data_IF_020237152822
#
_entry.id   IF_020237152822
#
_cell.length_a   1.000
_cell.length_b   1.000
_cell.length_c   1.000
_cell.angle_alpha   90.00
_cell.angle_beta   90.00
_cell.angle_gamma   90.00
#
_symmetry.space_group_name_H-M   'P 1'
#
loop_
_entity.id
_entity.type
_entity.pdbx_description
1 polymer ?
#
# COMPACT_ATOMS: atom_id res chain seq x y z
N UNK A 1 -34.47 -45.42 -46.95
CA UNK A 1 -33.78 -45.06 -46.06
C UNK A 1 -33.45 -43.98 -45.79
N UNK A 2 -33.82 -42.77 -46.01
CA UNK A 2 -33.88 -41.50 -46.38
C UNK A 2 -35.40 -40.80 -45.19
N UNK A 3 -35.93 -41.95 -44.89
CA UNK A 3 -37.38 -41.09 -44.12
C UNK A 3 -37.18 -41.74 -42.62
N UNK A 4 -36.74 -42.79 -42.43
CA UNK A 4 -36.33 -43.29 -41.05
C UNK A 4 -35.23 -43.19 -39.98
N UNK A 5 -34.31 -41.84 -40.81
CA UNK A 5 -33.37 -41.12 -40.54
C UNK A 5 -33.68 -39.62 -39.45
N UNK A 6 -34.81 -39.19 -39.80
CA UNK A 6 -35.77 -38.08 -39.98
C UNK A 6 -36.64 -38.63 -38.71
N UNK A 7 -37.16 -39.87 -38.95
CA UNK A 7 -37.89 -40.08 -37.60
C UNK A 7 -37.23 -39.96 -36.09
N UNK A 8 -35.85 -41.01 -36.76
CA UNK A 8 -35.00 -41.29 -35.40
C UNK A 8 -34.36 -39.60 -34.34
N UNK A 9 -34.02 -38.73 -35.44
CA UNK A 9 -33.71 -37.25 -35.19
C UNK A 9 -35.19 -36.68 -34.54
N UNK A 10 -36.37 -36.88 -35.22
CA UNK A 10 -37.52 -36.14 -34.19
C UNK A 10 -37.77 -36.93 -32.89
N UNK A 11 -37.67 -38.25 -32.57
CA UNK A 11 -37.60 -38.73 -31.84
C UNK A 11 -36.68 -38.30 -30.40
N UNK A 12 -35.13 -38.58 -30.82
CA UNK A 12 -34.51 -37.69 -30.28
C UNK A 12 -34.42 -36.35 -29.69
N UNK A 13 -35.05 -35.70 -30.74
CA UNK A 13 -35.39 -34.34 -30.07
C UNK A 13 -36.56 -34.06 -29.32
N UNK A 14 -37.64 -35.06 -28.85
CA UNK A 14 -38.62 -35.42 -28.12
C UNK A 14 -37.78 -35.62 -26.44
N UNK A 15 -36.91 -36.50 -26.86
CA UNK A 15 -36.46 -36.65 -25.43
C UNK A 15 -35.57 -35.70 -24.57
N UNK A 16 -35.26 -34.71 -25.39
CA UNK A 16 -34.46 -33.60 -24.64
C UNK A 16 -35.79 -32.78 -24.44
N UNK A 17 -36.99 -32.58 -25.15
CA UNK A 17 -37.38 -31.41 -24.72
C UNK A 17 -38.62 -32.02 -23.55
N UNK A 18 -38.35 -33.54 -22.62
CA UNK A 18 -39.03 -33.79 -21.14
C UNK A 18 -38.08 -33.95 -20.18
N UNK A 19 -37.01 -32.67 -20.16
CA UNK A 19 -36.50 -32.62 -18.71
C UNK A 19 -36.60 -30.84 -18.47
N UNK A 20 -37.28 -29.90 -19.50
CA UNK A 20 -37.98 -28.99 -19.07
C UNK A 20 -39.31 -29.30 -18.51
N UNK A 21 -39.32 -29.62 -17.38
CA UNK A 21 -40.92 -29.72 -16.94
C UNK A 21 -41.47 -27.98 -16.49
N UNK A 22 -42.78 -27.60 -16.56
CA UNK A 22 -42.79 -26.30 -16.65
C UNK A 22 -43.09 -25.65 -14.92
N UNK A 23 -41.73 -25.96 -14.30
CA UNK A 23 -41.98 -26.16 -12.80
C UNK A 23 -41.26 -24.67 -12.47
N UNK A 24 -40.47 -23.53 -13.77
CA UNK A 24 -40.10 -22.69 -12.92
C UNK A 24 -41.01 -21.77 -12.33
N UNK A 25 -41.61 -21.92 -11.30
CA UNK A 25 -42.66 -20.56 -10.04
C UNK A 25 -41.89 -19.76 -10.71
N UNK A 26 -42.78 -19.09 -11.34
CA UNK A 26 -42.40 -17.36 -11.30
C UNK A 26 -42.41 -16.85 -9.78
N UNK A 27 -41.56 -16.17 -9.72
CA UNK A 27 -40.82 -15.47 -8.39
C UNK A 27 -42.20 -14.70 -8.18
N UNK A 28 -43.14 -15.46 -6.83
CA UNK A 28 -44.03 -15.05 -5.98
C UNK A 28 -43.62 -13.78 -5.54
N UNK A 29 -43.89 -12.62 -6.13
CA UNK A 29 -43.54 -11.53 -5.67
C UNK A 29 -44.05 -10.82 -4.39
N UNK A 30 -44.49 -11.69 -3.29
CA UNK A 30 -45.05 -11.33 -2.06
C UNK A 30 -43.83 -12.49 -0.92
N UNK A 31 -42.97 -13.53 -1.65
CA UNK A 31 -41.90 -14.59 -0.91
C UNK A 31 -41.43 -13.21 -0.29
N UNK A 32 -40.43 -12.57 0.59
CA UNK A 32 -39.28 -12.46 1.02
C UNK A 32 -38.24 -12.98 0.84
N UNK A 33 -37.58 -12.94 -0.27
CA UNK A 33 -36.56 -13.61 -0.89
C UNK A 33 -35.78 -14.02 0.35
N UNK A 34 -35.94 -14.92 1.23
CA UNK A 34 -35.12 -15.84 2.44
C UNK A 34 -33.49 -15.43 1.62
N UNK A 35 -32.87 -14.71 2.09
CA UNK A 35 -31.26 -15.19 1.58
C UNK A 35 -31.01 -16.13 2.14
N UNK A 36 -30.60 -17.20 1.14
CA UNK A 36 -30.12 -18.63 1.52
C UNK A 36 -28.82 -18.85 2.94
N UNK A 37 -29.28 -18.97 3.91
CA UNK A 37 -28.32 -19.43 4.66
C UNK A 37 -27.04 -19.93 4.42
N UNK A 38 -26.20 -19.33 4.81
CA UNK A 38 -24.57 -19.60 4.02
C UNK A 38 -24.64 -21.27 4.34
N UNK A 39 -23.72 -22.30 3.38
CA UNK A 39 -23.57 -23.84 3.27
C UNK A 39 -22.23 -23.41 4.41
N UNK A 40 -21.52 -22.34 4.49
CA UNK A 40 -20.58 -22.60 5.40
C UNK A 40 -20.68 -22.15 6.74
N UNK A 41 -19.73 -23.09 7.57
CA UNK A 41 -20.24 -22.96 9.03
C UNK A 41 -21.12 -23.27 9.61
N UNK A 42 -21.12 -22.79 10.83
CA UNK A 42 -22.44 -23.25 12.11
C UNK A 42 -23.15 -21.83 12.07
N UNK A 43 -24.08 -21.94 11.40
CA UNK A 43 -25.02 -20.50 11.61
C UNK A 43 -26.50 -20.35 12.79
N UNK A 44 -25.34 -21.57 13.58
CA UNK A 44 -26.14 -21.63 15.02
C UNK A 44 -25.95 -20.41 16.14
N UNK A 45 -24.57 -20.43 15.89
CA UNK A 45 -23.51 -19.63 16.92
C UNK A 45 -23.88 -18.36 17.21
N UNK A 46 -24.43 -17.75 18.24
CA UNK A 46 -25.02 -16.21 18.90
C UNK A 46 -23.81 -15.53 18.97
N UNK A 47 -23.38 -14.15 19.03
CA UNK A 47 -22.53 -13.10 19.61
C UNK A 47 -22.37 -13.08 21.07
N UNK A 48 -22.27 -14.10 21.41
CA UNK A 48 -22.45 -14.45 22.99
C UNK A 48 -20.92 -14.16 23.07
N UNK A 49 -20.45 -13.96 25.15
CA UNK A 49 -19.47 -14.50 25.00
C UNK A 49 -18.32 -13.73 24.36
N UNK A 50 -18.40 -12.81 23.40
CA UNK A 50 -17.42 -12.37 22.39
C UNK A 50 -16.10 -11.58 23.42
N UNK A 51 -14.97 -11.80 23.17
CA UNK A 51 -14.08 -11.18 24.02
C UNK A 51 -13.00 -11.14 22.38
N UNK A 52 -12.41 -9.36 22.92
CA UNK A 52 -11.17 -9.21 21.83
C UNK A 52 -10.12 -10.08 21.58
N UNK A 53 -9.75 -9.83 20.53
CA UNK A 53 -8.32 -10.28 20.05
C UNK A 53 -6.77 -10.06 20.91
N UNK A 54 -7.00 -9.02 21.55
CA UNK A 54 -6.38 -8.54 22.65
C UNK A 54 -5.91 -9.07 23.94
N UNK A 55 -7.53 -9.21 24.17
CA UNK A 55 -8.04 -9.52 25.66
C UNK A 55 -7.60 -11.77 25.96
N UNK A 56 -8.10 -12.16 24.42
CA UNK A 56 -7.65 -13.18 24.09
C UNK A 56 -5.95 -13.53 24.09
N UNK A 57 -5.48 -12.76 23.50
CA UNK A 57 -3.48 -12.89 23.31
C UNK A 57 -3.19 -12.76 25.07
N UNK A 58 -3.54 -11.42 25.85
CA UNK A 58 -3.47 -11.59 26.37
C UNK A 58 -3.40 -13.05 28.00
N UNK A 59 -4.80 -13.42 27.89
CA UNK A 59 -5.29 -14.50 28.95
C UNK A 59 -4.24 -15.65 28.48
N UNK A 60 -4.03 -15.90 27.10
CA UNK A 60 -3.05 -16.93 26.92
C UNK A 60 -1.25 -16.70 26.52
N UNK A 61 -1.18 -15.57 27.20
CA UNK A 61 0.05 -14.83 26.87
C UNK A 61 1.24 -15.74 27.06
N UNK A 62 1.11 -16.90 28.20
CA UNK A 62 2.31 -18.26 28.27
C UNK A 62 2.39 -18.92 27.00
N UNK A 63 1.45 -19.50 26.56
CA UNK A 63 0.61 -20.67 25.67
C UNK A 63 1.83 -19.96 24.26
N UNK A 64 1.15 -18.58 23.82
CA UNK A 64 1.58 -18.08 22.68
C UNK A 64 3.12 -17.77 22.52
N UNK A 65 3.41 -17.57 23.86
CA UNK A 65 5.37 -17.15 23.99
C UNK A 65 6.00 -18.49 23.44
N UNK A 66 5.76 -19.71 23.68
CA UNK A 66 6.19 -21.09 23.64
C UNK A 66 5.93 -21.73 21.90
N UNK A 67 6.62 -22.00 21.10
CA UNK A 67 6.69 -23.33 20.46
C UNK A 67 5.80 -24.28 21.04
N UNK A 68 6.30 -24.88 22.05
CA UNK A 68 5.62 -26.11 22.56
C UNK A 68 4.49 -26.21 23.89
N UNK A 69 4.20 -24.62 24.04
CA UNK A 69 3.09 -24.22 25.44
C UNK A 69 1.98 -23.81 24.72
N UNK A 70 1.29 -24.75 24.33
CA UNK A 70 -0.41 -24.46 24.06
C UNK A 70 -1.46 -25.11 24.38
N UNK A 71 -2.67 -24.94 24.17
CA UNK A 71 -3.55 -25.30 25.72
C UNK A 71 -4.67 -25.34 24.70
N UNK A 72 -5.72 -26.04 25.58
CA UNK A 72 -6.81 -26.06 24.92
C UNK A 72 -7.71 -25.23 25.72
N UNK A 73 -8.71 -24.28 24.66
CA UNK A 73 -9.69 -23.63 25.56
C UNK A 73 -10.85 -24.53 26.34
N UNK A 74 -10.94 -24.04 27.50
CA UNK A 74 -12.57 -25.15 27.99
C UNK A 74 -13.66 -24.01 28.29
N UNK A 75 -13.22 -22.12 28.09
CA UNK A 75 -13.94 -21.48 28.24
C UNK A 75 -14.84 -21.40 27.16
N UNK A 76 -15.80 -20.71 27.60
CA UNK A 76 -17.32 -20.47 26.97
C UNK A 76 -17.03 -19.19 26.08
N UNK A 77 -16.08 -18.86 24.89
CA UNK A 77 -15.55 -17.32 24.40
C UNK A 77 -15.76 -17.47 23.13
N UNK A 78 -15.75 -16.53 22.52
CA UNK A 78 -15.93 -16.30 20.81
C UNK A 78 -14.73 -14.53 20.40
N UNK A 79 -14.56 -15.31 19.35
CA UNK A 79 -13.95 -13.65 18.98
C UNK A 79 -14.67 -13.22 17.54
N UNK A 80 -14.98 -12.08 17.55
CA UNK A 80 -15.43 -12.00 16.09
C UNK A 80 -14.37 -10.71 15.50
N UNK A 81 -14.09 -11.04 14.04
CA UNK A 81 -12.89 -9.99 13.35
C UNK A 81 -13.25 -10.49 12.04
N UNK A 82 -12.26 -9.54 11.27
CA UNK A 82 -12.48 -9.25 9.67
C UNK A 82 -11.24 -10.64 9.13
N UNK A 83 -11.67 -11.19 7.82
CA UNK A 83 -10.34 -12.21 7.10
C UNK A 83 -9.55 -10.97 7.00
N UNK A 84 -8.26 -11.13 6.91
CA UNK A 84 -7.71 -10.48 6.24
C UNK A 84 -6.25 -10.63 5.12
N UNK A 85 -6.21 -12.10 5.07
CA UNK A 85 -5.69 -12.97 4.40
C UNK A 85 -5.96 -14.41 4.48
N UNK A 86 -5.47 -14.93 3.39
CA UNK A 86 -5.79 -16.62 3.36
C UNK A 86 -5.39 -17.20 1.98
N UNK A 87 -6.04 -18.86 1.94
CA UNK A 87 -4.70 -18.97 0.87
C UNK A 87 -4.52 -18.91 -0.62
N UNK A 88 -5.43 -17.97 -0.96
CA UNK A 88 -5.44 -17.71 -2.46
C UNK A 88 -4.22 -17.65 -3.23
N UNK A 89 -3.39 -17.19 -2.60
CA UNK A 89 -2.03 -16.54 -3.29
C UNK A 89 -1.04 -17.72 -3.08
N UNK A 90 -1.04 -19.03 -1.87
CA UNK A 90 -0.75 -20.10 -1.87
C UNK A 90 0.38 -19.54 -1.05
N UNK A 91 1.22 -18.42 -0.18
CA UNK A 91 2.11 -17.86 0.61
C UNK A 91 1.20 -18.08 1.96
N UNK A 92 0.18 -18.21 2.34
CA UNK A 92 -1.08 -18.38 3.59
C UNK A 92 -1.15 -19.86 3.29
N UNK A 93 -0.48 -20.90 3.96
CA UNK A 93 -0.76 -22.22 3.26
C UNK A 93 -1.15 -22.63 4.54
N UNK A 94 -2.80 -23.06 4.22
CA UNK A 94 -3.91 -23.74 5.20
C UNK A 94 -4.25 -22.58 6.46
N UNK A 95 -3.97 -21.43 5.94
CA UNK A 95 -4.14 -20.94 7.28
C UNK A 95 -4.76 -19.21 6.57
N UNK A 96 -5.63 -18.58 7.39
CA UNK A 96 -6.13 -17.34 7.53
C UNK A 96 -6.14 -16.52 8.84
N UNK A 97 -5.69 -15.07 8.04
CA UNK A 97 -5.43 -14.31 9.16
C UNK A 97 -7.00 -13.66 9.51
N UNK A 98 -7.09 -13.51 11.36
CA UNK A 98 -8.64 -12.79 11.14
C UNK A 98 -8.29 -11.28 12.28
N UNK A 99 -8.79 -10.81 12.40
CA UNK A 99 -7.98 -9.41 12.82
C UNK A 99 -9.27 -8.54 13.35
N UNK A 100 -9.20 -7.77 14.62
CA UNK A 100 -10.31 -7.25 15.28
C UNK A 100 -9.30 -5.75 15.56
N UNK A 101 -9.83 -4.67 15.87
CA UNK A 101 -9.46 -3.10 16.18
C UNK A 101 -8.55 -3.30 16.70
N UNK A 102 -8.46 -4.35 17.72
CA UNK A 102 -7.58 -4.76 19.03
C UNK A 102 -6.04 -5.74 18.51
N UNK A 103 -6.24 -6.60 17.60
CA UNK A 103 -5.52 -7.28 17.75
C UNK A 103 -5.60 -8.43 16.50
N UNK A 104 -4.42 -9.19 15.97
CA UNK A 104 -4.50 -10.25 15.15
C UNK A 104 -4.04 -11.29 15.15
N UNK A 105 -4.98 -12.66 15.03
CA UNK A 105 -4.09 -13.82 14.70
C UNK A 105 -4.09 -14.90 13.74
N UNK A 106 -3.55 -15.56 13.67
CA UNK A 106 -3.49 -16.77 12.51
C UNK A 106 -4.38 -17.94 13.40
N UNK A 107 -5.45 -18.65 11.87
CA UNK A 107 -6.31 -19.45 11.98
C UNK A 107 -6.13 -20.76 11.28
N UNK A 108 -5.49 -21.89 11.86
CA UNK A 108 -4.69 -22.79 11.22
C UNK A 108 -5.59 -23.77 10.90
N UNK A 109 -5.98 -24.31 9.72
CA UNK A 109 -7.09 -25.07 9.34
C UNK A 109 -6.29 -26.16 8.13
N UNK A 110 -6.71 -27.23 8.19
CA UNK A 110 -5.93 -28.45 6.96
C UNK A 110 -6.85 -28.63 6.13
N UNK A 111 -6.85 -27.72 5.27
CA UNK A 111 -7.84 -27.76 4.39
C UNK A 111 -7.31 -26.83 3.53
N UNK A 112 -7.34 -26.89 2.01
CA UNK A 112 -7.11 -26.02 0.82
C UNK A 112 -8.46 -25.18 0.49
N UNK A 113 -8.33 -24.45 -0.23
CA UNK A 113 -9.79 -23.39 -0.98
C UNK A 113 -10.42 -22.74 0.25
N UNK A 114 -9.54 -22.45 1.13
CA UNK A 114 -10.19 -21.53 2.65
C UNK A 114 -11.01 -19.97 1.72
N UNK A 115 -10.25 -19.42 0.50
CA UNK A 115 -10.03 -18.44 0.27
C UNK A 115 -11.76 -18.57 -0.98
N UNK A 116 -12.28 -19.39 -0.94
CA UNK A 116 -13.71 -19.65 -1.64
C UNK A 116 -14.90 -19.52 -0.50
N UNK A 117 -14.81 -19.25 0.39
CA UNK A 117 -15.80 -18.76 1.33
C UNK A 117 -14.96 -18.09 2.70
N UNK A 118 -13.85 -17.54 3.02
CA UNK A 118 -13.29 -16.40 4.06
C UNK A 118 -12.47 -15.70 3.41
N UNK A 119 -12.65 -14.67 2.31
CA UNK A 119 -12.77 -13.98 1.23
C UNK A 119 -12.16 -12.68 2.47
N UNK A 120 -11.10 -11.90 2.04
CA UNK A 120 -10.81 -10.69 2.25
C UNK A 120 -11.63 -9.60 2.88
N UNK A 121 -11.99 -9.17 3.93
CA UNK A 121 -13.47 -7.99 4.12
C UNK A 121 -14.34 -9.00 4.62
N UNK A 122 -14.29 -10.09 4.80
CA UNK A 122 -15.53 -11.13 5.48
C UNK A 122 -15.39 -11.20 6.71
N UNK A 123 -16.68 -10.57 7.39
CA UNK A 123 -17.06 -10.48 8.84
C UNK A 123 -16.68 -12.20 9.49
N UNK A 124 -16.00 -12.62 10.32
CA UNK A 124 -16.31 -13.74 11.25
C UNK A 124 -16.50 -14.34 12.66
N UNK A 125 -17.21 -14.77 12.89
CA UNK A 125 -17.69 -15.01 14.44
C UNK A 125 -16.91 -16.35 14.72
N UNK A 126 -15.82 -16.72 15.78
CA UNK A 126 -15.29 -17.79 16.03
C UNK A 126 -15.35 -18.36 17.38
N UNK A 127 -16.27 -19.41 17.78
CA UNK A 127 -16.28 -20.44 18.89
C UNK A 127 -15.27 -21.05 18.91
N UNK A 128 -14.03 -20.63 20.19
CA UNK A 128 -13.07 -20.99 20.62
C UNK A 128 -12.79 -22.17 21.87
N UNK A 129 -13.94 -22.34 21.96
CA UNK A 129 -14.32 -23.41 23.01
C UNK A 129 -13.59 -25.16 22.36
N UNK A 130 -13.45 -25.61 23.23
CA UNK A 130 -12.52 -26.75 22.86
C UNK A 130 -11.49 -26.71 21.16
N UNK A 131 -11.36 -25.26 20.99
CA UNK A 131 -9.84 -25.65 20.01
C UNK A 131 -8.92 -25.28 20.83
N UNK A 132 -7.58 -25.32 20.44
CA UNK A 132 -6.03 -25.15 20.95
C UNK A 132 -5.79 -23.71 20.30
N UNK A 133 -5.12 -23.28 21.35
CA UNK A 133 -3.99 -21.48 21.24
C UNK A 133 -2.67 -21.87 21.56
N UNK A 134 -2.06 -21.91 20.82
CA UNK A 134 -0.65 -21.43 21.43
C UNK A 134 0.19 -20.35 20.34
N UNK A 135 1.30 -20.57 20.11
CA UNK A 135 2.10 -19.91 19.36
C UNK A 135 3.61 -20.72 18.44
N UNK A 136 3.20 -20.29 17.43
CA UNK A 136 4.79 -20.44 16.43
C UNK A 136 5.52 -19.34 16.10
N UNK A 137 6.91 -20.00 16.76
CA UNK A 137 7.74 -18.75 16.53
C UNK A 137 6.98 -17.01 17.26
N UNK A 138 6.58 -17.62 18.53
CA UNK A 138 5.36 -16.55 18.87
C UNK A 138 4.41 -16.09 17.83
N UNK A 139 4.12 -16.08 16.91
CA UNK A 139 2.74 -15.72 16.44
C UNK A 139 1.49 -15.89 16.82
N UNK A 140 0.67 -15.79 17.02
CA UNK A 140 -0.57 -16.10 17.89
C UNK A 140 -1.70 -16.98 17.19
N UNK A 141 -1.67 -18.56 17.25
CA UNK A 141 -2.37 -19.22 16.18
C UNK A 141 -3.25 -20.00 16.95
N UNK A 142 -5.21 -20.10 16.58
CA UNK A 142 -5.55 -20.85 16.92
C UNK A 142 -5.73 -22.31 16.10
N UNK A 143 -5.95 -23.50 16.22
CA UNK A 143 -6.00 -24.67 15.57
C UNK A 143 -6.09 -26.17 16.17
N UNK A 144 -5.29 -26.88 15.73
CA UNK A 144 -5.19 -27.96 16.96
C UNK A 144 -4.07 -28.77 17.14
N UNK A 145 -3.83 -30.59 17.15
CA UNK A 145 -2.47 -30.68 17.71
C UNK A 145 -1.89 -30.99 16.76
N UNK A 146 -0.70 -30.58 16.40
CA UNK A 146 0.69 -30.82 15.84
C UNK A 146 1.37 -32.11 16.71
N UNK A 147 1.55 -33.39 15.94
CA UNK A 147 2.67 -34.08 16.62
C UNK A 147 3.72 -34.58 15.29
N UNK A 148 4.85 -34.20 15.95
CA UNK A 148 5.79 -35.16 14.86
C UNK A 148 6.33 -36.47 15.06
N UNK A 149 5.98 -36.97 14.05
CA UNK A 149 6.09 -38.46 13.98
C UNK A 149 7.40 -38.89 14.31
N UNK A 150 8.43 -38.50 14.31
CA UNK A 150 10.06 -38.87 14.25
C UNK A 150 9.93 -38.56 15.90
N UNK A 151 9.47 -37.56 16.37
CA UNK A 151 10.18 -37.35 18.22
C UNK A 151 9.16 -37.48 18.80
N UNK A 152 8.16 -37.56 18.64
CA UNK A 152 7.01 -37.38 19.29
C UNK A 152 6.40 -36.07 20.11
N UNK A 153 7.48 -35.14 19.51
CA UNK A 153 7.25 -33.83 19.85
C UNK A 153 5.36 -32.71 19.81
N UNK A 154 5.05 -32.30 20.64
CA UNK A 154 3.82 -31.51 19.93
C UNK A 154 3.99 -30.01 20.28
N UNK A 155 2.99 -29.58 19.20
CA UNK A 155 2.79 -28.06 19.42
C UNK A 155 1.65 -27.79 18.58
N UNK A 156 1.35 -26.38 18.98
CA UNK A 156 0.07 -25.77 17.97
C UNK A 156 0.40 -26.20 16.23
N UNK A 157 -1.16 -26.60 15.80
CA UNK A 157 -1.16 -26.62 14.37
C UNK A 157 -2.18 -27.19 14.47
N UNK A 158 -2.42 -27.20 12.71
CA UNK A 158 -3.80 -27.03 12.41
C UNK A 158 -4.95 -28.01 12.37
N UNK A 159 -6.25 -27.64 12.45
CA UNK A 159 -7.35 -28.05 12.93
C UNK A 159 -8.02 -28.95 11.55
N UNK A 160 -8.79 -29.58 11.83
CA UNK A 160 -9.36 -30.12 10.75
C UNK A 160 -10.70 -29.69 10.15
N UNK A 161 -11.41 -29.82 9.24
CA UNK A 161 -12.11 -29.14 8.33
C UNK A 161 -13.40 -29.43 9.04
N UNK A 162 -13.94 -30.71 9.60
CA UNK A 162 -14.98 -31.02 10.18
C UNK A 162 -15.05 -30.27 11.45
N UNK A 163 -14.16 -29.83 12.69
CA UNK A 163 -13.78 -29.29 13.41
C UNK A 163 -14.15 -27.73 12.93
N UNK A 164 -12.95 -27.18 12.49
CA UNK A 164 -13.71 -25.87 11.39
C UNK A 164 -14.71 -25.36 11.33
N UNK A 165 -15.62 -26.29 10.58
CA UNK A 165 -17.04 -26.23 10.17
C UNK A 165 -18.05 -25.92 11.23
N UNK A 166 -17.44 -26.48 12.36
CA UNK A 166 -18.50 -26.32 13.95
C UNK A 166 -17.77 -24.73 14.50
N UNK A 167 -16.69 -24.36 14.36
CA UNK A 167 -16.69 -23.44 14.82
C UNK A 167 -16.61 -21.66 14.85
N UNK A 168 -17.15 -21.70 13.44
CA UNK A 168 -17.28 -20.21 12.48
C UNK A 168 -18.85 -20.15 11.81
N UNK A 169 -18.73 -18.78 12.07
CA UNK A 169 -20.12 -18.50 11.41
C UNK A 169 -19.34 -17.27 10.33
N UNK A 170 -20.10 -17.43 9.14
CA UNK A 170 -19.92 -16.43 8.54
C UNK A 170 -20.99 -14.73 8.67
N UNK A 171 -20.84 -13.66 8.63
CA UNK A 171 -21.24 -12.37 9.33
C UNK A 171 -21.17 -11.26 8.20
N UNK A 172 -22.95 -10.74 7.84
CA UNK A 172 -22.65 -10.20 6.41
C UNK A 172 -22.36 -11.09 5.24
N UNK A 173 -21.95 -9.82 4.38
CA UNK A 173 -21.01 -9.80 3.13
C UNK A 173 -19.81 -9.48 2.92
N UNK A 174 -18.84 -9.88 2.61
CA UNK A 174 -17.55 -9.65 2.57
C UNK A 174 -17.53 -8.43 1.44
N UNK A 175 -16.24 -7.28 2.56
CA UNK A 175 -16.88 -5.99 1.59
C UNK A 175 -14.88 -5.44 2.00
N UNK A 176 -14.38 -5.30 1.01
CA UNK A 176 -12.90 -4.97 0.76
C UNK A 176 -12.75 -3.89 1.61
N UNK A 177 -13.22 -3.07 1.63
CA UNK A 177 -13.30 -1.34 2.38
C UNK A 177 -13.56 -1.66 4.08
N UNK A 178 -13.65 -3.19 4.45
CA UNK A 178 -13.73 -3.46 6.19
C UNK A 178 -12.17 -3.89 6.57
N UNK A 179 -10.97 -3.71 5.32
CA UNK A 179 -10.14 -4.36 6.02
C UNK A 179 -8.84 -2.84 5.62
N UNK A 180 -9.10 -1.77 5.78
CA UNK A 180 -7.54 -1.15 5.39
C UNK A 180 -6.14 -1.71 5.93
N UNK A 181 -5.04 -1.92 5.41
CA UNK A 181 -3.55 -1.78 5.86
C UNK A 181 -3.26 -0.79 6.78
N UNK A 182 -2.94 -0.76 8.19
CA UNK A 182 -1.87 -0.22 8.55
C UNK A 182 -0.77 0.13 8.49
N UNK A 183 -0.48 1.18 8.59
CA UNK A 183 0.78 2.06 8.62
C UNK A 183 1.84 1.31 9.61
N UNK A 184 2.82 0.14 9.19
CA UNK A 184 3.98 0.09 9.64
C UNK A 184 5.08 1.37 9.86
N UNK A 185 5.42 1.10 11.62
CA UNK A 185 6.80 1.76 11.47
C UNK A 185 7.72 1.64 11.65
N UNK A 186 8.32 1.42 10.85
CA UNK A 186 9.93 1.14 10.24
C UNK A 186 10.92 1.69 11.89
N UNK A 187 10.96 2.91 12.16
CA UNK A 187 11.13 3.12 13.63
C UNK A 187 11.14 2.02 14.64
N UNK A 188 10.09 1.36 14.95
CA UNK A 188 9.60 0.45 15.76
C UNK A 188 10.06 -0.87 15.63
N UNK A 189 10.29 -1.06 14.31
CA UNK A 189 10.44 -2.69 13.92
C UNK A 189 11.27 -4.03 15.06
N UNK A 190 12.04 -3.07 16.04
CA UNK A 190 12.74 -3.73 17.19
C UNK A 190 12.00 -3.78 18.59
N UNK A 191 11.00 -2.79 18.66
CA UNK A 191 10.01 -2.71 19.50
C UNK A 191 9.22 -4.01 19.73
N UNK A 192 9.40 -4.51 21.15
CA UNK A 192 8.69 -5.82 21.57
C UNK A 192 7.24 -5.48 21.87
N UNK A 193 7.10 -4.40 22.54
CA UNK A 193 5.50 -3.88 22.46
C UNK A 193 4.81 -3.89 21.43
N UNK A 194 5.36 -3.28 20.51
CA UNK A 194 4.70 -2.84 19.34
C UNK A 194 4.70 -4.08 18.40
N UNK A 195 5.27 -5.22 18.44
CA UNK A 195 5.27 -6.34 18.00
C UNK A 195 4.66 -7.35 18.74
N UNK A 196 3.82 -7.84 19.80
CA UNK A 196 3.62 -8.32 20.74
C UNK A 196 1.75 -7.46 19.91
N UNK A 197 1.45 -6.40 19.71
CA UNK A 197 0.07 -5.75 19.22
C UNK A 197 -0.21 -5.99 18.06
N UNK A 198 0.66 -5.64 16.72
CA UNK A 198 0.71 -5.76 15.94
C UNK A 198 0.69 -7.31 15.03
N UNK A 199 1.48 -7.97 15.19
CA UNK A 199 1.47 -9.24 14.90
C UNK A 199 0.53 -10.25 14.64
N UNK A 200 0.22 -10.36 13.32
CA UNK A 200 -0.69 -11.15 12.47
C UNK A 200 -1.47 -10.31 11.85
N UNK A 201 -1.41 -8.90 11.64
CA UNK A 201 -2.31 -7.86 11.49
C UNK A 201 -1.87 -7.79 9.67
N UNK A 202 -3.21 -7.24 9.24
CA UNK A 202 -2.46 -6.52 7.90
C UNK A 202 -2.20 -4.65 7.71
N UNK A 203 -0.66 -4.83 7.14
CA UNK A 203 -0.22 -3.44 7.31
C UNK A 203 0.45 -3.34 5.97
N UNK A 204 1.02 -2.04 5.76
CA UNK A 204 1.54 -1.29 4.83
C UNK A 204 3.30 -1.01 5.27
N UNK A 205 4.07 -1.95 4.75
CA UNK A 205 5.55 -1.00 4.70
C UNK A 205 5.73 -0.13 3.64
N UNK A 206 5.93 1.31 3.64
CA UNK A 206 6.19 2.25 2.68
C UNK A 206 7.53 2.50 2.36
N UNK A 207 7.77 3.43 1.36
CA UNK A 207 9.13 3.36 0.25
C UNK A 207 10.19 2.49 0.76
N UNK A 208 9.85 1.19 0.23
CA UNK A 208 10.91 0.53 0.51
C UNK A 208 11.38 -0.65 -0.92
N UNK A 209 13.00 -1.18 -0.94
CA UNK A 209 12.97 -1.32 -2.23
C UNK A 209 13.59 -3.01 -2.10
N UNK A 210 13.45 -3.73 -2.86
CA UNK A 210 14.34 -5.70 -2.84
C UNK A 210 15.74 -5.15 -3.15
N UNK A 211 16.59 -5.80 -1.97
CA UNK A 211 17.61 -5.59 -2.13
C UNK A 211 18.27 -5.64 -3.20
N UNK A 212 18.35 -7.81 -3.20
CA UNK A 212 18.80 -8.14 -4.46
C UNK A 212 18.01 -8.77 -5.37
N UNK A 213 17.13 -7.27 -5.80
CA UNK A 213 16.34 -6.89 -7.53
C UNK A 213 17.49 -6.78 -8.45
N UNK A 214 17.55 -7.62 -8.77
CA UNK A 214 18.99 -7.90 -10.29
C UNK A 214 18.56 -8.43 -11.24
N UNK A 215 17.37 -8.27 -11.80
CA UNK A 215 16.41 -8.39 -12.98
C UNK A 215 16.54 -10.17 -13.06
N UNK A 216 17.20 -10.81 -11.81
CA UNK A 216 17.38 -12.44 -12.18
C UNK A 216 16.67 -13.10 -10.98
N UNK A 217 17.13 -12.85 -9.40
CA UNK A 217 17.07 -13.13 -8.31
C UNK A 217 14.95 -13.45 -8.30
N UNK A 218 14.47 -14.63 -7.61
CA UNK A 218 13.05 -14.77 -7.65
C UNK A 218 12.61 -15.18 -6.16
N UNK A 219 11.49 -14.52 -6.22
CA UNK A 219 10.84 -14.19 -4.67
C UNK A 219 11.14 -16.10 -3.85
N UNK A 220 11.28 -17.21 -4.37
CA UNK A 220 11.33 -18.42 -3.42
C UNK A 220 11.64 -19.47 -4.86
N UNK A 221 12.50 -19.48 -5.08
CA UNK A 221 13.23 -20.08 -6.10
C UNK A 221 13.16 -22.10 -5.36
N UNK A 222 12.87 -23.04 -6.72
CA UNK A 222 12.79 -24.32 -5.54
C UNK A 222 11.92 -25.19 -4.88
N UNK A 223 10.73 -24.52 -4.86
CA UNK A 223 9.62 -24.88 -3.93
C UNK A 223 10.26 -24.66 -2.55
N UNK A 224 10.97 -23.85 -2.48
CA UNK A 224 11.79 -23.48 -0.88
C UNK A 224 11.40 -21.98 -0.17
N UNK A 225 11.10 -22.05 0.95
CA UNK A 225 10.54 -20.45 1.47
C UNK A 225 11.62 -20.31 1.69
N UNK A 226 11.82 -19.16 1.20
CA UNK A 226 12.78 -17.69 1.00
C UNK A 226 12.34 -16.69 1.88
N UNK A 227 13.42 -15.77 2.21
CA UNK A 227 13.28 -14.30 2.96
C UNK A 227 14.31 -13.53 1.72
N UNK A 228 13.53 -12.89 1.35
CA UNK A 228 13.68 -11.32 0.70
C UNK A 228 14.18 -10.31 1.68
N UNK A 229 15.11 -9.73 1.00
CA UNK A 229 15.49 -8.52 2.19
C UNK A 229 14.96 -7.19 1.53
N UNK A 230 15.52 -6.16 2.43
CA UNK A 230 14.77 -5.15 2.05
C UNK A 230 15.33 -3.62 2.43
N UNK A 231 15.77 -2.74 1.29
CA UNK A 231 16.02 -1.54 1.86
C UNK A 231 15.18 -0.68 2.04
N UNK A 232 15.75 0.98 2.59
CA UNK A 232 14.59 2.04 2.35
C UNK A 232 14.79 2.67 1.25
N UNK A 233 13.97 2.46 0.23
CA UNK A 233 14.06 3.47 -1.01
C UNK A 233 14.41 5.36 -0.96
N UNK A 234 14.41 5.72 0.43
CA UNK A 234 14.73 6.93 0.01
C UNK A 234 15.99 6.88 0.35
N UNK A 235 16.36 6.23 1.58
CA UNK A 235 18.00 6.66 2.09
C UNK A 235 18.93 5.65 1.43
N UNK A 236 18.81 4.32 0.86
CA UNK A 236 18.89 3.19 0.52
C UNK A 236 19.89 2.54 1.62
N UNK A 237 19.05 2.69 2.67
CA UNK A 237 19.89 1.64 3.66
C UNK A 237 19.50 0.64 3.79
N UNK A 238 20.50 -0.58 4.37
CA UNK A 238 19.31 -1.48 4.48
C UNK A 238 18.57 -1.93 5.93
N UNK A 239 17.54 -2.53 5.45
CA UNK A 239 16.63 -3.11 6.75
C UNK A 239 17.13 -4.31 7.09
N UNK A 240 17.40 -3.98 8.50
CA UNK A 240 18.45 -4.98 9.04
C UNK A 240 17.50 -6.60 9.03
N UNK A 241 18.10 -7.89 8.61
CA UNK A 241 17.59 -8.96 8.20
C UNK A 241 16.99 -9.75 9.32
N UNK A 242 17.88 -9.49 10.32
CA UNK A 242 17.50 -9.96 11.91
C UNK A 242 15.75 -9.10 12.26
N UNK A 243 15.53 -8.28 11.78
CA UNK A 243 15.01 -7.61 12.34
C UNK A 243 13.22 -8.10 11.20
N UNK A 244 13.46 -7.95 10.17
CA UNK A 244 11.82 -7.69 9.25
C UNK A 244 12.81 -8.46 8.07
N UNK A 245 11.72 -9.49 7.13
CA UNK A 245 12.13 -10.00 5.62
C UNK A 245 10.76 -9.76 5.40
N UNK A 246 10.71 -10.22 3.75
CA UNK A 246 9.48 -10.62 2.94
C UNK A 246 9.32 -12.20 2.97
N UNK A 247 8.96 -12.53 3.87
CA UNK A 247 9.06 -14.34 3.58
C UNK A 247 7.85 -14.80 2.76
N UNK A 248 8.04 -15.54 1.42
CA UNK A 248 7.51 -16.21 0.71
C UNK A 248 7.74 -18.15 0.36
N UNK A 249 6.68 -18.35 0.79
CA UNK A 249 6.50 -19.88 0.31
C UNK A 249 6.84 -20.40 -1.14
N UNK A 250 7.72 -21.23 -1.27
CA UNK A 250 8.09 -21.98 -2.69
C UNK A 250 6.64 -22.36 -3.35
N UNK A 251 5.64 -22.48 -2.35
CA UNK A 251 4.14 -22.58 -3.14
C UNK A 251 3.28 -21.29 -3.50
N UNK A 252 3.85 -20.39 -3.29
CA UNK A 252 3.34 -18.85 -3.71
C UNK A 252 3.60 -19.19 -5.13
N UNK A 253 1.96 -18.42 -5.67
CA UNK A 253 1.56 -18.28 -7.13
C UNK A 253 2.61 -17.96 -7.97
N UNK A 254 3.31 -16.61 -6.83
CA UNK A 254 4.66 -15.70 -7.73
C UNK A 254 5.26 -15.78 -7.09
N UNK A 255 6.04 -17.51 -6.66
CA UNK A 255 7.33 -17.60 -5.99
C UNK A 255 8.35 -17.76 -7.54
N UNK A 256 8.02 -17.90 -8.06
CA UNK A 256 9.17 -17.93 -9.48
C UNK A 256 9.08 -16.84 -10.27
N UNK A 257 8.20 -15.23 -9.88
CA UNK A 257 8.64 -13.96 -10.39
C UNK A 257 9.84 -13.35 -9.64
N UNK A 258 10.19 -13.09 -10.76
CA UNK A 258 11.44 -11.91 -10.41
C UNK A 258 11.42 -11.06 -9.40
N UNK A 259 12.11 -10.33 -8.43
CA UNK A 259 12.07 -9.58 -7.42
C UNK A 259 11.73 -8.07 -8.43
N UNK A 260 11.09 -7.29 -8.13
CA UNK A 260 10.93 -5.90 -8.95
C UNK A 260 11.78 -5.23 -8.63
N UNK A 261 12.56 -4.44 -9.75
CA UNK A 261 13.22 -3.38 -9.48
C UNK A 261 12.74 -2.32 -9.04
N UNK A 262 12.95 -0.93 -8.47
CA UNK A 262 12.17 0.32 -8.33
C UNK A 262 11.53 0.54 -6.47
N UNK A 263 10.56 1.43 -6.30
CA UNK A 263 10.76 1.31 -4.67
C UNK A 263 8.77 1.32 -4.75
N UNK A 264 8.59 0.48 -3.75
CA UNK A 264 7.26 -0.38 -3.14
C UNK A 264 6.75 0.26 -1.87
N UNK A 265 5.48 0.29 -2.08
CA UNK A 265 4.86 0.05 -1.03
C UNK A 265 4.18 -1.23 -0.32
N UNK A 266 4.71 -1.91 0.23
CA UNK A 266 4.32 -3.77 1.01
C UNK A 266 3.34 -3.93 1.32
N UNK A 267 2.26 -4.07 0.84
CA UNK A 267 0.86 -4.48 1.99
C UNK A 267 1.23 -6.02 1.82
N UNK A 268 0.46 -6.41 3.18
CA UNK A 268 0.78 -7.93 3.88
C UNK A 268 0.35 -8.29 4.81
N UNK A 269 0.19 -9.32 5.29
CA UNK A 269 -0.03 -9.83 6.88
C UNK A 269 1.62 -9.78 7.55
N UNK A 270 1.73 -8.85 8.51
CA UNK A 270 2.69 -8.84 9.06
C UNK A 270 2.94 -9.39 10.44
N UNK A 271 3.33 -11.05 10.06
CA UNK A 271 3.91 -11.96 11.08
C UNK A 271 5.07 -11.88 11.62
N UNK A 272 5.00 -12.61 12.54
CA UNK A 272 6.60 -12.41 13.61
C UNK A 272 7.11 -14.68 13.45
N UNK A 273 8.51 -14.37 13.46
CA UNK A 273 8.68 -15.80 14.14
C UNK A 273 10.15 -15.15 15.35
N UNK A 274 9.95 -15.31 16.40
CA UNK A 274 10.47 -14.79 17.66
C UNK A 274 10.57 -13.48 17.43
N UNK A 275 11.30 -13.03 17.05
CA UNK A 275 11.65 -11.22 17.17
C UNK A 275 11.81 -10.99 15.69
N UNK A 276 12.25 -11.65 14.58
CA UNK A 276 12.11 -10.65 13.04
C UNK A 276 10.70 -11.04 12.87
N UNK A 277 10.28 -9.89 12.24
CA UNK A 277 8.99 -9.76 11.46
C UNK A 277 9.16 -10.25 10.15
N UNK A 278 7.89 -11.19 10.11
CA UNK A 278 7.77 -11.70 8.33
C UNK A 278 6.70 -10.89 7.98
N UNK A 279 6.65 -10.29 6.59
CA UNK A 279 5.63 -9.65 5.70
C UNK A 279 5.03 -11.18 4.88
N UNK A 280 4.39 -11.99 5.06
CA UNK A 280 3.35 -12.73 3.68
C UNK A 280 2.69 -11.87 3.20
N UNK A 281 3.27 -11.65 1.96
CA UNK A 281 2.13 -11.11 0.59
C UNK A 281 1.08 -11.93 0.20
N UNK A 282 -0.14 -11.28 0.27
CA UNK A 282 -1.09 -12.17 0.21
C UNK A 282 -1.01 -12.32 -1.81
N UNK A 283 -0.70 -11.80 -2.31
CA UNK A 283 -0.41 -12.27 -3.62
C UNK A 283 0.16 -11.02 -4.59
N UNK A 284 0.92 -11.33 -5.69
CA UNK A 284 1.71 -10.56 -6.29
C UNK A 284 1.22 -8.65 -6.08
N UNK A 285 0.18 -8.43 -5.84
CA UNK A 285 -0.58 -7.21 -6.42
C UNK A 285 -0.47 -6.46 -5.01
N UNK A 286 -0.19 -7.46 -3.67
CA UNK A 286 0.36 -6.51 -2.43
C UNK A 286 1.32 -5.62 -2.69
N UNK A 287 2.42 -5.40 -3.90
CA UNK A 287 3.28 -4.80 -4.17
C UNK A 287 2.88 -3.29 -4.94
N UNK A 288 2.73 -2.37 -4.43
CA UNK A 288 2.51 -1.10 -4.84
C UNK A 288 3.37 -0.13 -5.30
N UNK A 289 3.71 -0.36 -6.97
CA UNK A 289 5.57 0.59 -7.33
C UNK A 289 5.01 2.01 -6.88
N UNK A 290 6.42 2.81 -6.07
CA UNK A 290 6.20 3.96 -6.33
C UNK A 290 7.14 4.86 -7.06
N UNK A 291 6.72 5.97 -7.56
CA UNK A 291 8.12 6.72 -7.86
C UNK A 291 8.03 7.80 -6.59
N UNK A 292 9.56 7.60 -5.82
CA UNK A 292 10.04 8.77 -4.78
C UNK A 292 10.13 9.97 -5.20
N UNK A 293 9.49 10.67 -4.75
CA UNK A 293 9.89 12.06 -4.80
C UNK A 293 11.31 12.71 -3.98
N UNK A 294 12.38 13.06 -4.43
CA UNK A 294 13.29 13.71 -4.41
C UNK A 294 13.09 15.07 -3.46
N UNK A 295 12.43 15.68 -4.48
CA UNK A 295 11.56 17.31 -3.50
C UNK A 295 10.52 17.18 -3.75
N UNK A 296 9.83 17.63 -3.20
CA UNK A 296 8.24 18.49 -3.21
C UNK A 296 7.93 19.48 -2.49
N UNK A 297 7.47 20.79 -3.16
CA UNK A 297 6.84 21.66 -2.46
C UNK A 297 5.58 22.45 -3.09
N UNK A 298 4.63 22.59 -2.65
CA UNK A 298 3.14 22.72 -2.77
C UNK A 298 2.75 24.03 -2.78
N UNK A 299 3.49 24.89 -1.62
CA UNK A 299 2.93 25.66 -1.26
C UNK A 299 1.67 26.70 -0.98
N UNK A 300 1.15 25.49 -0.17
CA UNK A 300 -0.13 25.54 0.36
C UNK A 300 0.07 26.50 1.46
N UNK A 301 0.80 26.31 2.35
CA UNK A 301 0.87 27.35 3.43
C UNK A 301 1.77 28.29 3.76
N UNK A 302 2.63 28.39 3.33
CA UNK A 302 3.49 28.99 3.10
C UNK A 302 4.39 29.20 2.10
N UNK A 303 5.59 30.28 2.06
CA UNK A 303 6.85 30.06 1.05
C UNK A 303 8.09 28.74 1.80
N UNK A 304 7.29 28.09 2.75
CA UNK A 304 7.97 26.69 2.75
C UNK A 304 9.40 27.00 3.09
N UNK A 305 10.46 26.21 2.95
CA UNK A 305 12.21 26.72 3.21
C UNK A 305 12.78 27.29 1.92
N UNK A 306 11.86 27.97 1.01
CA UNK A 306 12.43 28.79 -0.15
C UNK A 306 13.04 30.15 0.49
N UNK A 307 14.46 30.06 0.12
CA UNK A 307 14.90 31.86 -0.32
C UNK A 307 14.89 32.85 -0.99
N UNK A 308 14.24 33.77 -0.27
CA UNK A 308 14.36 35.01 -1.52
C UNK A 308 15.64 35.88 -1.43
N UNK A 309 16.41 35.91 -2.16
CA UNK A 309 17.32 37.28 -2.68
C UNK A 309 16.75 38.26 -3.45
N UNK A 310 16.82 39.03 -3.07
CA UNK A 310 16.65 40.90 -3.96
C UNK A 310 18.29 40.74 -4.53
N UNK A 311 18.29 40.74 -5.69
CA UNK A 311 19.71 40.64 -6.71
C UNK A 311 19.68 42.37 -6.78
N UNK A 312 18.80 42.82 -7.45
CA UNK A 312 18.89 44.71 -7.27
C UNK A 312 17.71 44.90 -5.63
N UNK A 313 18.22 46.09 -5.22
CA UNK A 313 17.03 46.16 -4.17
C UNK A 313 15.49 46.44 -4.50
N UNK A 314 14.45 45.89 -3.77
CA UNK A 314 13.17 46.52 -4.64
C UNK A 314 13.26 47.89 -4.47
N UNK A 315 12.33 47.78 -6.05
CA UNK A 315 11.99 49.24 -6.16
C UNK A 315 10.62 49.17 -6.74
N UNK A 316 10.14 50.51 -5.93
CA UNK A 316 8.45 50.74 -5.92
C UNK A 316 7.59 49.73 -5.83
N UNK A 317 8.14 48.45 -5.40
CA UNK A 317 6.64 47.51 -4.70
C UNK A 317 7.87 47.25 -2.76
N UNK A 318 6.52 46.74 -2.10
CA UNK A 318 7.38 46.66 -0.56
C UNK A 318 8.04 45.00 -1.12
N UNK A 319 7.70 43.84 -1.85
CA UNK A 319 8.35 43.07 -2.09
C UNK A 319 8.26 42.58 -3.51
N UNK A 320 9.33 41.56 -4.16
CA UNK A 320 9.05 41.43 -5.27
C UNK A 320 8.53 39.86 -4.96
N UNK A 321 9.08 39.37 -4.47
CA UNK A 321 8.15 37.55 -4.37
C UNK A 321 7.81 37.37 -3.19
N UNK A 322 6.45 37.53 -2.71
CA UNK A 322 6.14 37.26 -1.70
C UNK A 322 4.76 35.47 -2.03
N UNK A 323 4.43 34.45 -0.76
CA UNK A 323 3.69 33.68 -0.93
C UNK A 323 2.30 34.43 -0.91
N UNK A 324 1.63 34.47 -1.50
CA UNK A 324 0.07 34.60 -1.98
C UNK A 324 -0.91 34.31 -1.40
N UNK A 325 -1.51 33.43 -1.49
CA UNK A 325 -2.20 31.80 -0.62
C UNK A 325 -1.79 30.78 -1.53
N UNK A 326 -2.79 29.94 -0.96
CA UNK A 326 -2.78 27.72 -1.43
C UNK A 326 -3.33 27.81 -2.94
N UNK A 327 -3.91 28.50 -3.63
CA UNK A 327 -4.27 28.44 -4.60
C UNK A 327 -3.30 28.96 -6.04
N UNK A 328 -2.25 30.39 -5.59
CA UNK A 328 -1.66 30.89 -6.50
C UNK A 328 -0.08 30.32 -6.27
N UNK A 329 0.28 29.91 -4.73
CA UNK A 329 1.51 29.80 -4.43
C UNK A 329 2.65 31.09 -4.19
N UNK A 330 3.68 30.71 -4.89
CA UNK A 330 4.87 31.73 -4.60
C UNK A 330 3.98 32.71 -6.46
N UNK A 331 4.19 34.03 -5.87
CA UNK A 331 3.90 35.39 -6.13
C UNK A 331 5.45 36.29 -6.69
N UNK A 332 5.56 36.64 -7.80
CA UNK A 332 6.65 37.85 -8.00
C UNK A 332 5.76 38.63 -8.97
N UNK A 333 6.22 40.50 -8.32
CA UNK A 333 5.71 40.80 -9.31
C UNK A 333 6.44 42.64 -9.03
N UNK A 334 6.68 43.56 -10.12
CA UNK A 334 7.65 44.47 -10.31
C UNK A 334 6.67 45.54 -10.36
N UNK A 335 5.19 45.42 -10.29
CA UNK A 335 4.05 46.27 -10.77
C UNK A 335 3.59 46.63 -9.25
N UNK A 336 3.24 47.83 -8.94
CA UNK A 336 2.49 49.22 -8.49
C UNK A 336 1.87 50.40 -8.90
N UNK A 337 1.24 50.05 -9.53
CA UNK A 337 0.00 51.43 -10.18
C UNK A 337 0.94 51.44 -11.56
N UNK A 338 2.68 51.30 -11.55
CA UNK A 338 3.35 51.22 -13.01
C UNK A 338 4.03 50.51 -12.47
N UNK A 339 4.82 49.73 -13.84
CA UNK A 339 6.43 48.97 -13.91
C UNK A 339 7.31 49.69 -13.55
N UNK A 340 8.27 48.77 -12.76
CA UNK A 340 9.51 49.48 -11.88
C UNK A 340 10.34 48.33 -12.20
N UNK A 341 11.57 48.27 -12.80
CA UNK A 341 13.01 47.48 -12.24
C UNK A 341 12.96 47.06 -11.31
N UNK A 342 12.96 45.40 -11.34
CA UNK A 342 13.52 44.76 -10.31
C UNK A 342 14.15 43.47 -10.89
N UNK A 343 15.23 43.15 -10.36
CA UNK A 343 15.61 41.33 -10.10
C UNK A 343 15.28 40.77 -8.68
N UNK A 344 15.12 39.77 -8.51
CA UNK A 344 14.84 38.85 -7.48
C UNK A 344 14.70 37.60 -7.88
N UNK A 345 15.17 36.63 -7.22
CA UNK A 345 15.49 35.28 -7.40
C UNK A 345 14.49 34.45 -5.96
N UNK A 346 14.04 33.43 -6.12
CA UNK A 346 13.35 32.71 -4.98
C UNK A 346 14.18 31.71 -5.54
N UNK A 347 14.71 30.88 -4.03
CA UNK A 347 15.58 29.79 -4.50
C UNK A 347 15.04 28.51 -3.25
N UNK A 348 14.95 27.40 -4.11
CA UNK A 348 14.84 26.78 -3.17
C UNK A 348 16.03 25.72 -2.30
N UNK A 349 15.82 24.94 -1.34
CA UNK A 349 16.49 24.19 -0.36
C UNK A 349 17.61 23.11 -1.54
N UNK A 350 18.67 22.85 -0.55
CA UNK A 350 19.52 21.92 -1.62
C UNK A 350 18.49 20.45 -2.04
N UNK A 351 18.53 20.06 -2.81
CA UNK A 351 17.83 18.46 -3.44
C UNK A 351 19.38 17.92 -4.05
N UNK A 352 19.12 16.60 -3.16
CA UNK A 352 19.91 15.31 -3.45
C UNK A 352 19.69 14.74 -4.75
N UNK A 353 20.20 15.11 -5.64
CA UNK A 353 20.62 13.83 -6.76
C UNK A 353 21.83 13.11 -6.27
N UNK A 354 22.04 12.83 -5.90
CA UNK A 354 23.61 12.18 -5.78
C UNK A 354 23.78 10.43 -6.31
N UNK A 355 22.58 10.22 -6.08
CA UNK A 355 22.17 8.67 -6.10
C UNK A 355 21.65 8.50 -7.02
N UNK A 356 20.59 9.23 -8.16
CA UNK A 356 19.98 8.95 -9.40
C UNK A 356 20.23 8.73 -10.73
N UNK A 357 20.24 8.61 -11.49
CA UNK A 357 20.17 8.19 -12.87
C UNK A 357 19.20 9.29 -13.61
N UNK A 358 18.41 9.44 -13.66
CA UNK A 358 17.14 10.34 -14.09
C UNK A 358 16.88 11.29 -12.95
N UNK A 359 16.15 12.13 -13.25
CA UNK A 359 15.58 13.11 -12.41
C UNK A 359 14.83 14.08 -13.79
N UNK A 360 13.43 14.61 -13.07
CA UNK A 360 12.92 15.18 -13.55
C UNK A 360 12.09 16.40 -12.82
N UNK A 361 12.33 18.14 -12.77
CA UNK A 361 11.28 18.69 -12.04
C UNK A 361 10.11 18.89 -13.07
N UNK A 362 9.05 18.74 -12.52
CA UNK A 362 7.76 19.59 -12.69
C UNK A 362 7.17 20.89 -11.69
N UNK A 363 6.43 21.88 -12.35
CA UNK A 363 5.82 22.67 -11.31
C UNK A 363 4.67 23.33 -12.25
N UNK A 364 3.63 23.94 -11.57
CA UNK A 364 2.60 24.54 -12.42
C UNK A 364 2.87 26.16 -11.86
N UNK A 365 3.09 26.52 -12.99
CA UNK A 365 3.11 28.12 -13.10
C UNK A 365 2.08 28.61 -14.22
N UNK A 366 1.77 30.41 -13.88
CA UNK A 366 1.16 31.17 -14.98
C UNK A 366 2.47 32.67 -15.12
N UNK A 367 2.00 33.06 -16.44
CA UNK A 367 2.88 34.55 -16.06
C UNK A 367 1.83 34.96 -17.12
N UNK A 368 1.36 36.27 -16.25
CA UNK A 368 0.56 37.44 -17.21
C UNK A 368 1.62 38.49 -17.35
N UNK A 369 1.08 39.72 -17.54
CA UNK A 369 1.00 40.88 -17.90
C UNK A 369 2.69 41.09 -18.87
N UNK A 370 3.28 40.34 -18.79
CA UNK A 370 4.42 40.67 -19.93
C UNK A 370 3.92 41.58 -21.12
N UNK A 371 4.76 42.18 -21.29
CA UNK A 371 5.60 43.33 -22.76
C UNK A 371 6.23 42.56 -23.81
N UNK A 372 7.12 41.38 -23.23
CA UNK A 372 8.28 40.79 -23.82
C UNK A 372 8.34 39.07 -23.63
N UNK A 373 9.23 38.24 -24.26
CA UNK A 373 9.24 36.98 -23.74
C UNK A 373 9.52 36.79 -22.56
N UNK A 374 8.29 36.15 -22.29
CA UNK A 374 8.34 36.05 -20.82
C UNK A 374 9.51 35.03 -20.06
N UNK A 375 10.05 34.08 -21.28
CA UNK A 375 11.50 33.21 -21.04
C UNK A 375 12.67 34.15 -20.99
N UNK A 376 12.66 35.02 -20.96
CA UNK A 376 13.42 36.41 -20.43
C UNK A 376 13.31 37.01 -19.31
N UNK A 377 12.17 37.34 -18.79
CA UNK A 377 11.71 38.15 -17.31
C UNK A 377 11.60 36.69 -16.45
N UNK A 378 10.87 35.86 -16.58
CA UNK A 378 10.76 34.78 -15.88
C UNK A 378 11.77 33.37 -16.09
N UNK A 379 12.71 33.39 -15.18
CA UNK A 379 13.80 32.39 -15.72
C UNK A 379 14.02 30.82 -14.57
N UNK A 380 13.78 30.08 -15.00
CA UNK A 380 13.97 28.87 -14.22
C UNK A 380 15.31 28.62 -14.54
N UNK A 381 16.19 28.39 -13.09
CA UNK A 381 17.85 27.71 -13.35
C UNK A 381 17.92 26.89 -12.31
N UNK A 382 19.07 25.97 -12.66
CA UNK A 382 20.04 25.46 -12.03
C UNK A 382 20.80 25.51 -11.23
N UNK A 383 21.72 25.21 -10.14
CA UNK A 383 22.91 25.20 -9.84
C UNK A 383 23.39 24.37 -8.95
N UNK A 384 24.39 23.76 -8.37
CA UNK A 384 24.72 23.30 -8.11
C UNK A 384 25.89 23.28 -6.80
N UNK A 385 26.14 24.88 -6.87
CA UNK A 385 26.80 25.38 -5.77
C UNK A 385 25.92 26.47 -4.68
N UNK A 386 24.69 26.72 -5.74
CA UNK A 386 24.07 27.91 -5.01
C UNK A 386 24.62 29.29 -5.99
N UNK A 387 25.55 29.27 -6.31
CA UNK A 387 25.96 31.00 -6.83
C UNK A 387 26.23 30.85 -8.07
N UNK A 388 26.56 29.87 -9.15
CA UNK A 388 26.73 29.37 -10.81
C UNK A 388 25.15 29.09 -11.06
N UNK A 389 24.25 29.69 -11.79
CA UNK A 389 23.22 29.53 -12.01
C UNK A 389 23.11 29.36 -13.79
N UNK A 390 22.41 28.66 -14.46
CA UNK A 390 22.26 27.99 -15.62
C UNK A 390 21.16 28.04 -16.02
N UNK A 391 20.60 28.56 -17.06
CA UNK A 391 19.31 28.71 -17.50
C UNK A 391 18.71 27.14 -17.87
N UNK A 392 17.44 26.74 -17.19
CA UNK A 392 17.10 24.89 -17.97
C UNK A 392 15.52 25.68 -18.78
N UNK A 393 15.44 24.91 -19.77
CA UNK A 393 14.22 24.99 -20.66
C UNK A 393 13.24 24.05 -20.06
N UNK A 394 12.08 24.13 -19.85
CA UNK A 394 10.89 23.83 -19.47
C UNK A 394 10.39 23.13 -21.19
N UNK A 395 9.49 22.11 -21.10
CA UNK A 395 8.28 21.42 -22.18
C UNK A 395 7.23 22.50 -22.36
N UNK A 396 6.68 23.06 -21.60
CA UNK A 396 6.00 23.62 -21.66
C UNK A 396 6.11 24.98 -21.24
N UNK A 397 5.84 26.10 -21.26
CA UNK A 397 5.68 27.56 -20.90
C UNK A 397 5.15 28.47 -20.92
N UNK A 398 4.51 29.04 -19.89
CA UNK A 398 3.24 30.26 -20.19
C UNK A 398 3.45 30.92 -21.03
N UNK A 399 2.30 31.29 -22.12
CA UNK A 399 2.04 32.53 -23.15
C UNK A 399 2.86 33.89 -22.24
N UNK A 400 2.32 34.38 -21.55
CA UNK A 400 2.33 35.48 -20.87
C UNK A 400 1.37 36.51 -20.67
N UNK A 401 0.42 36.07 -21.15
CA UNK A 401 -1.28 36.71 -21.67
C UNK A 401 -2.20 36.34 -21.12
N UNK A 402 -2.24 34.69 -20.29
CA UNK A 402 -3.17 34.09 -19.25
C UNK A 402 -3.15 33.98 -18.08
N UNK A 403 -3.56 33.80 -17.18
CA UNK A 403 -4.10 33.47 -15.85
C UNK A 403 -4.31 32.29 -15.78
N UNK A 404 -4.35 30.73 -16.69
CA UNK A 404 -4.55 29.53 -16.50
C UNK A 404 -3.08 29.05 -16.12
N UNK A 405 -2.63 28.21 -15.42
CA UNK A 405 -1.65 27.66 -14.89
C UNK A 405 -1.04 26.46 -15.99
N UNK A 406 -0.19 26.38 -16.26
CA UNK A 406 0.44 25.57 -16.84
C UNK A 406 1.22 24.15 -16.47
N UNK A 407 1.11 23.11 -16.57
CA UNK A 407 2.42 22.25 -15.81
C UNK A 407 3.73 22.26 -16.78
N UNK A 408 4.49 22.74 -16.21
CA UNK A 408 6.23 22.78 -16.99
C UNK A 408 6.88 21.35 -16.28
N UNK A 409 7.62 21.04 -17.64
CA UNK A 409 8.47 19.57 -17.57
C UNK A 409 9.58 20.19 -17.69
N UNK A 410 10.74 19.43 -17.07
CA UNK A 410 12.49 20.21 -17.36
C UNK A 410 13.19 18.22 -16.48
N UNK A 411 13.62 18.50 -18.07
CA UNK A 411 14.94 17.10 -17.52
C UNK A 411 15.63 17.39 -16.89
N UNK A 412 16.07 17.04 -16.04
CA UNK A 412 17.19 16.90 -14.82
C UNK A 412 18.13 15.88 -15.12
N UNK A 413 18.12 15.15 -15.72
CA UNK A 413 19.11 14.03 -16.09
C UNK A 413 20.76 14.32 -16.13
N UNK A 414 21.06 15.66 -16.58
CA UNK A 414 22.45 16.07 -16.84
C UNK A 414 23.26 16.70 -15.44
N UNK A 415 22.53 16.78 -14.35
CA UNK A 415 22.30 17.07 -12.63
C UNK A 415 22.41 15.82 -11.97
N UNK A 416 22.13 14.78 -12.18
CA UNK A 416 21.79 13.64 -11.65
C UNK A 416 23.67 13.41 -11.11
N UNK A 417 23.68 12.59 -9.93
CA UNK A 417 25.10 12.34 -9.55
C UNK A 417 25.75 13.59 -8.89
N UNK A 418 24.67 14.64 -8.75
CA UNK A 418 24.71 15.70 -7.58
C UNK A 418 23.98 16.43 -6.97
N UNK A 419 24.18 16.85 -6.00
CA UNK A 419 23.27 18.43 -4.80
C UNK A 419 23.01 19.52 -6.26
N UNK A 420 21.94 19.91 -5.77
CA UNK A 420 21.35 20.96 -6.67
C UNK A 420 20.45 22.06 -6.01
N UNK A 421 20.75 23.31 -6.59
CA UNK A 421 19.74 23.78 -5.89
C UNK A 421 18.58 24.57 -7.13
N UNK A 422 17.05 24.84 -7.50
CA UNK A 422 16.53 25.20 -8.42
C UNK A 422 16.26 26.49 -8.42
N UNK A 423 16.14 27.53 -9.06
CA UNK A 423 15.89 28.65 -8.54
C UNK A 423 15.01 29.11 -9.81
N UNK A 424 14.31 30.07 -9.59
CA UNK A 424 13.38 31.26 -10.12
C UNK A 424 13.63 32.73 -10.10
N UNK A 425 14.12 32.94 -11.15
CA UNK A 425 14.95 34.17 -11.34
C UNK A 425 13.51 35.22 -11.90
N UNK A 426 13.48 35.85 -11.43
CA UNK A 426 12.37 36.99 -11.84
C UNK A 426 13.05 37.79 -12.00
N UNK A 427 12.60 39.14 -13.38
CA UNK A 427 13.45 40.15 -13.66
C UNK A 427 12.40 40.89 -14.34
N UNK A 428 12.27 42.46 -13.99
CA UNK A 428 11.24 43.62 -14.45
C UNK A 428 11.83 44.73 -14.76
N UNK A 429 11.48 45.32 -15.70
CA UNK A 429 11.48 46.97 -16.17
C UNK A 429 10.66 47.96 -15.97
N UNK A 430 10.87 49.53 -16.18
CA UNK A 430 10.19 50.57 -15.83
C UNK A 430 9.20 50.51 -17.09
N UNK A 431 9.04 49.17 -18.13
CA UNK A 431 8.68 49.42 -19.21
C UNK A 431 7.38 47.95 -19.05
N UNK A 432 7.81 46.66 -18.73
CA UNK A 432 7.45 45.39 -18.45
C UNK A 432 7.56 45.27 -17.15
N UNK A 433 6.38 44.36 -16.18
CA UNK A 433 6.81 43.76 -15.06
C UNK A 433 5.20 42.81 -15.25
N UNK A 434 6.11 41.55 -15.16
CA UNK A 434 4.90 40.58 -15.65
C UNK A 434 4.49 40.50 -14.11
N UNK A 435 3.28 39.42 -13.99
CA UNK A 435 3.20 38.88 -12.68
C UNK A 435 3.81 36.98 -13.04
N UNK A 436 4.32 36.07 -12.52
CA UNK A 436 4.25 35.11 -12.01
C UNK A 436 3.89 34.49 -10.79
N UNK A 437 3.43 33.24 -11.00
CA UNK A 437 2.98 32.83 -10.07
C UNK A 437 3.91 30.85 -10.05
N UNK A 438 4.06 30.76 -8.72
CA UNK A 438 4.49 28.80 -9.47
C UNK A 438 3.90 28.42 -8.17
N UNK A 439 3.81 26.95 -7.73
CA UNK A 439 3.21 26.19 -7.35
C UNK A 439 3.73 24.57 -7.76
N UNK A 440 3.49 23.66 -6.67
CA UNK A 440 3.75 22.62 -7.01
C UNK A 440 4.67 21.38 -7.46
N UNK A 441 5.73 21.91 -7.07
CA UNK A 441 7.61 21.80 -7.69
C UNK A 441 7.36 20.21 -6.90
N UNK A 442 7.84 19.32 -7.75
CA UNK A 442 7.64 18.28 -7.70
C UNK A 442 9.35 18.16 -8.42
N UNK A 443 10.14 17.30 -7.65
CA UNK A 443 11.37 16.39 -8.68
C UNK A 443 11.53 14.67 -8.12
N UNK A 444 11.29 14.69 -8.96
CA UNK A 444 11.34 12.73 -9.33
C UNK A 444 12.39 12.42 -10.08
#
# INVERSE_FOLDING_TARGET
>A
MKKFKYIAMAFAALLFASCMGDSYADPDDTETIKVPVSPYGNNKLTEDNVITIAQLKSDYAKNIASNTAFTKIDKDIKIKGYVTGNDIGGNLYQEVSVQDETGALLVCINAGGLHGYLTPGQQILIDLKNLYIGGYGKQAEIGGIYTNLKTGATSIGKMDRPTWQQHYKLIGESDAKNIEPAEFDLSKVSDAAYMEENAGKLMVLKKVSFKDADGKTVFAPNDATTNCYLVDATTGKNISTSSLVVRTSGYAKFANQVLPEGAYNITGIFTRYGNTWQILLRDIDDLEQITLSMFSETFSESQGDFKIENITPANGVTAVWNWANANYGMKASGYNSKSYANCSRLTSPEIDLSKVQEATLTLDQVINKTSDDPKKECKIQVSTDGTNWKDVEADVYPAGNSWDFVTSTINLKKYCGKKIYISFLYTSTDNSAPTWEIKNILVK
#
